data_IF_728946287590
#
_entry.id   IF_728946287590
#
_cell.length_a   1.000
_cell.length_b   1.000
_cell.length_c   1.000
_cell.angle_alpha   90.00
_cell.angle_beta   90.00
_cell.angle_gamma   90.00
#
_symmetry.space_group_name_H-M   'P 1'
#
loop_
_entity.id
_entity.type
_entity.pdbx_description
1 polymer ?
#
# COMPACT_ATOMS: atom_id res chain seq x y z
N UNK A 1 3.24 1.90 -9.52
CA UNK A 1 2.54 0.56 -9.88
C UNK A 1 2.20 0.33 -10.47
N UNK A 2 2.35 -0.74 -11.04
CA UNK A 2 2.07 -1.32 -12.69
C UNK A 2 1.45 -3.16 -12.74
N UNK A 3 1.02 -3.29 -13.82
CA UNK A 3 0.25 -4.34 -13.78
C UNK A 3 0.57 -6.07 -14.04
N UNK A 4 2.26 -5.83 -13.71
CA UNK A 4 3.63 -7.01 -13.39
C UNK A 4 3.00 -7.10 -11.73
N UNK A 5 1.50 -6.66 -11.04
CA UNK A 5 1.30 -6.68 -10.23
C UNK A 5 2.87 -6.58 -8.73
N UNK A 6 3.17 -5.56 -9.00
CA UNK A 6 4.55 -5.16 -8.21
C UNK A 6 4.39 -3.64 -7.84
N UNK A 7 4.81 -3.19 -6.45
CA UNK A 7 5.37 -1.94 -6.34
C UNK A 7 6.58 -1.37 -6.83
N UNK A 8 6.85 -0.55 -7.22
CA UNK A 8 8.70 0.23 -7.35
C UNK A 8 8.59 1.52 -6.91
N UNK A 9 9.31 1.93 -5.40
CA UNK A 9 10.12 0.69 -4.68
C UNK A 9 9.21 -0.16 -4.04
N UNK A 10 9.80 -1.53 -3.58
CA UNK A 10 8.94 -2.23 -2.79
C UNK A 10 9.54 -2.91 -1.49
N UNK A 11 10.40 -1.56 -1.01
CA UNK A 11 11.45 -1.58 0.22
C UNK A 11 11.48 -0.81 0.22
N UNK A 12 11.18 0.38 1.28
CA UNK A 12 11.62 1.91 1.56
C UNK A 12 12.51 1.62 3.37
N UNK A 13 13.40 2.40 3.76
CA UNK A 13 13.87 2.69 4.59
C UNK A 13 13.90 4.01 5.07
N UNK A 14 13.41 4.18 6.21
CA UNK A 14 13.01 5.44 7.30
C UNK A 14 13.55 5.63 8.62
N UNK A 15 13.61 6.72 8.92
CA UNK A 15 13.76 6.84 10.73
C UNK A 15 12.65 6.97 11.18
N UNK A 16 12.55 6.60 12.76
CA UNK A 16 11.56 7.06 13.54
C UNK A 16 11.69 8.65 13.76
N UNK A 17 10.23 9.20 13.33
CA UNK A 17 9.73 10.41 13.67
C UNK A 17 9.59 11.06 12.39
N UNK A 18 10.37 10.24 10.64
CA UNK A 18 9.89 11.20 9.90
C UNK A 18 8.71 10.99 9.05
N UNK A 19 8.41 12.15 8.77
CA UNK A 19 7.34 12.25 8.23
C UNK A 19 7.34 12.03 6.38
N UNK A 20 6.76 11.23 5.85
CA UNK A 20 7.13 10.74 4.43
C UNK A 20 5.59 11.30 3.80
N UNK A 21 5.69 11.97 2.48
CA UNK A 21 4.69 11.70 1.43
C UNK A 21 4.85 10.96 0.56
N UNK A 22 4.06 9.68 0.23
CA UNK A 22 4.12 8.93 -0.85
C UNK A 22 3.13 9.19 -1.99
N UNK A 23 3.82 9.49 -2.62
CA UNK A 23 2.90 9.76 -4.10
C UNK A 23 3.14 8.64 -4.85
N UNK A 24 1.67 7.83 -4.82
CA UNK A 24 1.73 6.14 -5.60
C UNK A 24 0.76 7.05 -6.76
N UNK A 25 1.56 6.33 -7.75
CA UNK A 25 0.78 6.63 -9.44
C UNK A 25 0.56 4.92 -9.73
N UNK A 26 -0.41 4.89 -10.60
CA UNK A 26 -1.07 3.59 -11.24
C UNK A 26 -0.46 3.78 -12.77
N UNK A 27 0.27 3.03 -13.59
CA UNK A 27 0.82 3.38 -14.77
C UNK A 27 0.66 2.24 -15.22
N UNK A 28 -0.36 1.19 -14.56
CA UNK A 28 -0.73 0.09 -15.42
C UNK A 28 -2.30 0.01 -16.20
N UNK A 29 -2.79 -0.73 -16.57
CA UNK A 29 -4.21 -0.87 -17.23
C UNK A 29 -5.55 -0.89 -16.63
N UNK A 30 -5.35 -1.74 -15.38
CA UNK A 30 -6.11 -2.25 -14.13
C UNK A 30 -5.95 -1.43 -12.73
N UNK A 31 -7.48 -1.33 -12.19
CA UNK A 31 -7.43 -0.41 -11.18
C UNK A 31 -6.41 -1.20 -9.99
N UNK A 32 -5.57 -0.39 -8.93
CA UNK A 32 -4.67 -0.91 -8.26
C UNK A 32 -4.90 0.15 -6.81
N UNK A 33 -4.84 -0.86 -5.63
CA UNK A 33 -4.47 0.03 -4.04
C UNK A 33 -3.27 -0.21 -3.82
N UNK A 34 -3.09 1.25 -3.10
CA UNK A 34 -2.02 1.04 -1.95
C UNK A 34 -2.75 1.02 -0.64
N UNK A 35 -2.40 0.12 0.04
CA UNK A 35 -3.18 0.07 1.87
C UNK A 35 -1.71 0.00 2.76
N UNK A 36 -1.88 0.41 3.25
CA UNK A 36 -0.65 0.09 4.70
C UNK A 36 -0.59 0.13 6.17
N UNK A 37 -0.12 -0.63 7.03
CA UNK A 37 -0.64 -1.18 8.05
C UNK A 37 0.40 -2.80 8.26
N UNK A 38 0.13 -3.33 9.44
CA UNK A 38 0.41 -4.59 9.91
C UNK A 38 0.51 -5.38 9.37
N UNK A 39 0.83 -6.38 8.77
CA UNK A 39 0.44 -7.88 8.37
C UNK A 39 -1.05 -8.67 8.57
N UNK A 40 -1.14 -8.61 9.48
CA UNK A 40 -2.34 -8.93 10.44
C UNK A 40 -3.97 -7.78 9.89
N UNK A 41 -3.75 -7.01 10.03
CA UNK A 41 -4.58 -6.06 9.48
C UNK A 41 -4.77 -5.94 8.07
N UNK A 42 -3.81 -5.89 7.13
CA UNK A 42 -3.68 -5.90 5.68
C UNK A 42 -4.32 -7.43 5.17
N UNK A 43 -4.26 -8.41 5.71
CA UNK A 43 -4.55 -9.69 5.44
C UNK A 43 -6.30 -9.71 5.95
N UNK A 44 -6.65 -9.24 7.33
CA UNK A 44 -7.88 -9.40 7.20
C UNK A 44 -8.84 -8.24 6.43
N UNK A 45 -8.30 -7.17 6.10
CA UNK A 45 -8.84 -6.17 4.96
C UNK A 45 -8.70 -7.35 3.38
N UNK A 46 -8.34 -7.76 3.10
CA UNK A 46 -7.84 -8.33 2.41
C UNK A 46 -9.08 -9.92 2.08
N UNK A 47 -9.74 -10.41 3.01
CA UNK A 47 -10.48 -11.16 3.21
C UNK A 47 -11.98 -10.40 3.33
N UNK A 48 -12.00 -8.88 3.71
CA UNK A 48 -13.00 -8.20 3.19
C UNK A 48 -12.92 -7.83 1.88
N UNK A 49 -11.93 -7.62 1.31
CA UNK A 49 -11.87 -7.35 0.21
C UNK A 49 -12.41 -8.74 -1.27
N UNK A 50 -12.44 -9.38 -0.45
CA UNK A 50 -12.49 -10.68 -1.52
C UNK A 50 -14.24 -10.68 -1.58
N UNK A 51 -14.75 -10.50 -0.46
CA UNK A 51 -16.24 -10.39 -0.52
C UNK A 51 -16.95 -9.11 -1.10
N UNK A 52 -16.03 -8.24 -0.99
CA UNK A 52 -16.62 -6.85 -1.79
C UNK A 52 -15.37 -6.21 -2.78
N UNK A 53 -15.54 -7.25 -3.75
CA UNK A 53 -14.08 -6.52 -4.60
C UNK A 53 -14.45 -5.30 -5.22
N UNK A 54 -15.54 -4.78 -5.26
CA UNK A 54 -15.52 -3.30 -5.93
C UNK A 54 -15.58 -1.91 -4.73
N UNK A 55 -15.05 -2.38 -3.61
CA UNK A 55 -15.14 -1.79 -2.68
C UNK A 55 -13.51 -0.88 -3.22
N UNK A 56 -13.87 0.53 -2.98
CA UNK A 56 -12.48 1.74 -3.52
C UNK A 56 -12.39 2.61 -2.17
N UNK A 57 -10.89 3.01 -1.94
CA UNK A 57 -10.67 3.54 -0.79
C UNK A 57 -9.95 4.78 -1.19
N UNK A 58 -10.46 5.81 -0.14
CA UNK A 58 -9.62 7.43 -0.04
C UNK A 58 -9.62 7.66 1.60
N UNK A 59 -8.92 6.57 1.87
CA UNK A 59 -8.24 7.33 3.77
C UNK A 59 -7.48 7.21 3.74
N UNK A 60 -6.58 7.92 4.70
CA UNK A 60 -4.72 8.54 4.96
C UNK A 60 -3.84 7.09 4.98
N UNK A 61 -4.48 5.60 5.18
CA UNK A 61 -2.88 4.78 5.04
C UNK A 61 -3.60 4.15 3.57
N UNK A 62 -5.17 4.61 3.50
CA UNK A 62 -5.35 3.27 1.84
C UNK A 62 -6.02 4.14 0.66
N UNK A 63 -5.62 4.13 -0.43
CA UNK A 63 -5.85 4.96 -1.33
C UNK A 63 -5.84 3.46 -3.07
N UNK A 64 -7.44 3.85 -3.01
CA UNK A 64 -7.35 3.03 -4.17
C UNK A 64 -7.56 4.38 -5.78
N UNK A 65 -6.90 3.30 -6.76
CA UNK A 65 -6.18 4.44 -8.14
C UNK A 65 -6.65 3.52 -9.35
N UNK A 66 -7.58 4.12 -10.16
CA UNK A 66 -7.73 4.02 -11.70
C UNK A 66 -6.56 4.04 -12.03
N UNK A 67 -6.52 3.24 -13.43
CA UNK A 67 -5.52 3.28 -14.58
C UNK A 67 -5.16 4.66 -14.85
N UNK A 68 -3.97 5.06 -14.53
CA UNK A 68 -3.42 6.32 -15.15
C UNK A 68 -3.27 7.18 -14.32
N UNK A 69 -3.99 7.41 -12.79
CA UNK A 69 -4.79 7.94 -11.67
C UNK A 69 -3.21 7.81 -10.74
N UNK A 70 -3.23 8.85 -9.86
CA UNK A 70 -1.90 8.88 -8.47
C UNK A 70 -2.76 9.65 -7.38
N UNK A 71 -2.63 9.43 -6.59
CA UNK A 71 -2.75 9.69 -5.22
C UNK A 71 -1.55 9.91 -3.81
N UNK A 72 -2.07 10.33 -2.94
CA UNK A 72 -1.04 11.05 -1.93
C UNK A 72 -1.62 10.33 -0.32
N UNK A 73 -0.33 9.69 0.04
CA UNK A 73 -0.56 9.46 1.36
C UNK A 73 0.69 9.94 2.38
N UNK A 74 0.19 11.00 3.07
CA UNK A 74 0.84 11.61 4.01
C UNK A 74 1.14 10.68 5.42
N UNK A 75 2.40 10.46 5.69
CA UNK A 75 2.29 9.39 7.22
C UNK A 75 3.84 9.98 7.47
N UNK A 76 3.30 10.02 9.32
CA UNK A 76 4.52 9.93 9.91
C UNK A 76 4.74 8.71 10.63
N UNK A 77 5.92 8.41 10.56
CA UNK A 77 6.74 6.94 11.25
C UNK A 77 6.94 7.08 12.39
N UNK A 78 6.16 6.98 13.54
CA UNK A 78 6.49 7.24 14.96
C UNK A 78 6.92 6.15 15.58
N UNK A 79 7.19 5.11 15.43
CA UNK A 79 7.08 3.76 16.14
C UNK A 79 8.24 3.02 15.21
N UNK A 80 9.91 2.07 15.51
CA UNK A 80 10.50 1.77 14.92
C UNK A 80 9.97 0.37 15.19
N UNK A 81 10.50 -0.35 13.79
CA UNK A 81 9.74 -1.17 13.03
C UNK A 81 9.49 -1.71 11.39
N UNK A 82 8.60 -2.63 11.20
CA UNK A 82 8.36 -2.91 9.45
C UNK A 82 6.81 -2.09 9.92
N UNK A 83 6.30 -1.56 8.65
CA UNK A 83 5.14 -0.90 8.13
C UNK A 83 5.04 -2.02 6.91
N UNK A 84 3.91 -2.61 6.85
CA UNK A 84 3.61 -3.02 5.55
C UNK A 84 2.70 -2.65 4.77
N UNK A 85 2.41 -2.57 3.33
CA UNK A 85 1.76 -2.27 2.34
C UNK A 85 1.65 -2.81 1.37
N UNK A 86 0.45 -2.94 0.40
CA UNK A 86 -0.23 -3.80 0.10
C UNK A 86 -1.07 -3.54 -1.27
N UNK A 87 -1.56 -3.93 -2.25
CA UNK A 87 -2.50 -3.72 -3.18
C UNK A 87 -3.44 -4.80 -2.44
N UNK A 88 -4.35 -4.30 -2.13
CA UNK A 88 -5.66 -5.87 -1.69
C UNK A 88 -7.08 -6.30 -2.48
N UNK A 89 -6.76 -6.06 -3.69
CA UNK A 89 -7.93 -6.61 -5.18
C UNK A 89 -7.04 -7.75 -4.65
N UNK A 90 -8.91 -8.73 -5.19
CA UNK A 90 -8.34 -10.27 -5.18
C UNK A 90 -7.56 -10.17 -6.46
N UNK A 91 -6.53 -11.57 -6.27
CA UNK A 91 -5.39 -11.99 -7.17
C UNK A 91 -4.62 -10.71 -6.97
N UNK A 92 -4.43 -9.43 -6.93
CA UNK A 92 -2.91 -8.70 -6.84
C UNK A 92 -2.20 -8.98 -5.74
N UNK A 93 -2.71 -9.16 -4.39
CA UNK A 93 -1.92 -9.63 -3.86
C UNK A 93 -1.28 -10.88 -3.26
N UNK A 94 -2.36 -11.92 -3.60
CA UNK A 94 -2.04 -13.21 -4.07
C UNK A 94 -0.93 -13.59 -4.66
N UNK A 95 -0.52 -12.53 -6.10
CA UNK A 95 0.27 -12.42 -6.82
C UNK A 95 1.63 -11.58 -6.66
N UNK A 96 1.79 -11.24 -5.17
CA UNK A 96 2.85 -10.41 -4.57
C UNK A 96 2.86 -9.17 -4.91
N UNK A 97 1.83 -8.22 -4.98
CA UNK A 97 1.37 -6.71 -4.69
C UNK A 97 1.85 -6.25 -3.31
N UNK A 98 3.29 -6.29 -2.67
CA UNK A 98 3.28 -6.03 -1.45
C UNK A 98 4.47 -5.21 -1.09
N UNK A 99 4.77 -4.86 0.00
CA UNK A 99 6.04 -3.83 -0.15
C UNK A 99 6.06 -3.73 1.67
N UNK A 100 7.40 -3.24 2.48
CA UNK A 100 7.44 -2.56 3.03
C UNK A 100 8.39 -1.75 3.86
N UNK A 101 7.89 -0.66 4.22
CA UNK A 101 8.80 0.54 4.71
C UNK A 101 9.09 -0.13 6.30
N UNK A 102 10.68 -0.12 6.01
CA UNK A 102 11.58 -0.56 7.48
C UNK A 102 11.81 1.16 8.25
N UNK A 103 11.55 1.30 9.44
CA UNK A 103 11.51 2.04 10.21
C UNK A 103 12.72 1.79 11.22
N UNK A 104 13.49 2.34 10.57
CA UNK A 104 15.11 2.19 12.06
C UNK A 104 14.72 3.08 12.84
N UNK A 105 15.40 2.90 14.22
CA UNK A 105 15.57 3.61 15.71
C UNK A 105 16.22 5.06 15.38
N UNK A 106 15.69 5.75 15.93
CA UNK A 106 16.61 6.97 16.04
C UNK A 106 17.53 6.82 17.35
#
# INVERSE_FOLDING_TARGET
MADTMRFTPAAISVKQGETIKFVIKNSGQVKHEFSMGTDAELKEHYETMKKFPDMEHDEPSKVSLAPGKQGEIIWQFTKAGEVKFACLYPGHYDAGMKGQVTVVKK
#
